data_IF_859193834395
#
_entry.id   IF_859193834395
#
_cell.length_a   1.000
_cell.length_b   1.000
_cell.length_c   1.000
_cell.angle_alpha   90.00
_cell.angle_beta   90.00
_cell.angle_gamma   90.00
#
_symmetry.space_group_name_H-M   'P 1'
#
loop_
_entity.id
_entity.type
_entity.pdbx_description
1 polymer ?
#
# COMPACT_ATOMS: atom_id res chain seq x y z
N UNK A 1 -0.60 -63.67 -21.94
CA UNK A 1 -0.32 -64.87 -22.26
C UNK A 1 1.28 -64.67 -22.75
N UNK A 2 1.85 -65.59 -22.13
CA UNK A 2 3.30 -65.94 -22.23
C UNK A 2 3.65 -66.65 -20.63
N UNK A 3 4.02 -68.06 -20.93
CA UNK A 3 4.25 -69.25 -19.76
C UNK A 3 5.53 -69.15 -19.26
N UNK A 4 5.60 -69.10 -17.81
CA UNK A 4 6.55 -69.76 -16.87
C UNK A 4 6.81 -70.77 -16.90
N UNK A 5 8.15 -70.72 -17.77
CA UNK A 5 8.96 -72.25 -17.43
C UNK A 5 10.35 -72.29 -16.60
N UNK A 6 10.01 -72.64 -15.75
CA UNK A 6 11.63 -72.48 -14.73
C UNK A 6 12.19 -74.17 -15.60
N UNK A 7 13.36 -73.82 -15.49
CA UNK A 7 14.17 -74.61 -15.91
C UNK A 7 15.30 -74.58 -15.21
N UNK A 8 15.88 -75.62 -14.13
CA UNK A 8 17.02 -76.02 -13.71
C UNK A 8 18.09 -75.70 -14.25
N UNK A 9 19.37 -75.55 -13.28
CA UNK A 9 20.63 -74.81 -13.29
C UNK A 9 21.54 -76.54 -13.51
N UNK A 10 22.96 -76.64 -14.04
CA UNK A 10 23.78 -77.35 -12.87
C UNK A 10 24.69 -76.10 -13.21
N UNK A 11 25.99 -76.12 -11.81
CA UNK A 11 26.58 -75.51 -11.55
C UNK A 11 28.11 -75.75 -12.40
N UNK A 12 28.89 -74.47 -12.25
CA UNK A 12 30.37 -75.21 -12.08
C UNK A 12 30.98 -73.46 -12.78
N UNK A 13 32.35 -72.92 -11.51
CA UNK A 13 33.29 -72.05 -12.18
C UNK A 13 33.27 -70.54 -11.77
N UNK A 14 34.14 -70.19 -10.85
CA UNK A 14 35.42 -69.69 -10.81
C UNK A 14 35.57 -68.03 -11.38
N UNK A 15 35.41 -66.95 -10.36
CA UNK A 15 36.32 -65.88 -10.27
C UNK A 15 36.52 -65.21 -11.94
N UNK A 16 36.25 -63.47 -11.34
CA UNK A 16 36.45 -61.91 -12.07
C UNK A 16 35.74 -62.10 -13.65
N UNK A 17 34.48 -61.09 -12.91
CA UNK A 17 35.01 -59.53 -13.75
C UNK A 17 33.41 -58.89 -13.44
N UNK A 18 34.70 -57.85 -12.43
CA UNK A 18 34.04 -56.54 -12.32
C UNK A 18 32.42 -56.24 -12.53
N UNK A 19 31.86 -55.07 -11.72
CA UNK A 19 30.78 -54.12 -11.69
C UNK A 19 29.44 -54.52 -12.55
N UNK A 20 28.74 -55.07 -11.51
CA UNK A 20 27.20 -54.69 -11.78
C UNK A 20 26.39 -54.94 -10.54
N UNK A 21 25.53 -53.87 -10.20
CA UNK A 21 24.33 -53.95 -9.39
C UNK A 21 24.74 -53.72 -7.51
N UNK A 22 25.19 -52.66 -7.20
CA UNK A 22 24.24 -51.63 -6.09
C UNK A 22 22.89 -52.87 -5.59
N UNK A 23 23.11 -52.69 -4.01
CA UNK A 23 22.46 -52.66 -3.02
C UNK A 23 20.80 -52.40 -3.40
N UNK A 24 20.32 -53.64 -3.34
CA UNK A 24 18.79 -53.22 -3.49
C UNK A 24 17.99 -53.38 -2.01
N UNK A 25 18.40 -51.85 -1.35
CA UNK A 25 18.00 -51.73 -0.02
C UNK A 25 16.73 -51.42 -0.67
N UNK A 26 15.33 -52.41 -0.15
CA UNK A 26 13.80 -52.11 -0.43
C UNK A 26 13.68 -50.43 0.64
N UNK A 27 14.34 -49.16 0.13
CA UNK A 27 13.52 -47.88 0.47
C UNK A 27 11.76 -48.11 0.51
N UNK A 28 11.05 -48.30 1.83
CA UNK A 28 9.72 -47.76 2.11
C UNK A 28 9.19 -46.33 1.33
N UNK A 29 8.19 -46.31 0.84
CA UNK A 29 7.36 -45.19 -0.25
C UNK A 29 7.60 -44.15 1.31
N UNK A 30 8.30 -43.06 0.84
CA UNK A 30 8.05 -42.00 1.85
C UNK A 30 6.72 -41.47 2.02
N UNK A 31 6.01 -41.00 3.10
CA UNK A 31 5.08 -40.58 2.83
C UNK A 31 4.48 -39.16 2.02
N UNK A 32 3.82 -39.01 1.32
CA UNK A 32 3.77 -38.00 0.39
C UNK A 32 3.49 -36.73 0.87
N UNK A 33 4.30 -36.49 0.88
CA UNK A 33 4.20 -34.57 1.70
C UNK A 33 2.89 -34.00 0.72
N UNK A 34 1.98 -34.16 1.40
CA UNK A 34 0.40 -33.62 0.77
C UNK A 34 1.19 -31.98 0.45
N UNK A 35 1.32 -31.93 -0.96
CA UNK A 35 1.62 -30.60 -1.65
C UNK A 35 -0.08 -29.57 -1.44
N UNK A 36 -0.48 -29.49 0.09
CA UNK A 36 -1.62 -28.36 -0.67
C UNK A 36 -1.24 -27.23 -1.09
N UNK A 37 -1.65 -26.80 -2.67
CA UNK A 37 -1.18 -25.53 -3.09
C UNK A 37 -1.21 -24.51 -2.03
N UNK A 38 -0.40 -24.23 -1.53
CA UNK A 38 -0.23 -23.02 -0.17
C UNK A 38 -0.70 -21.97 -1.58
N UNK A 39 -1.59 -21.44 -1.46
CA UNK A 39 -1.76 -20.75 -2.14
C UNK A 39 -1.20 -19.37 -1.19
N UNK A 40 0.13 -18.90 -2.07
CA UNK A 40 1.33 -18.08 -1.32
C UNK A 40 0.09 -16.67 -1.05
N UNK A 41 -0.25 -16.26 -0.13
CA UNK A 41 -0.48 -15.06 0.57
C UNK A 41 -0.05 -14.46 0.41
N UNK A 42 0.24 -13.45 -0.62
CA UNK A 42 1.32 -12.33 -0.77
C UNK A 42 2.19 -11.67 1.01
N UNK A 43 2.85 -11.10 1.46
CA UNK A 43 3.18 -10.56 2.56
C UNK A 43 1.79 -9.44 2.78
N UNK A 44 2.13 -9.53 3.77
CA UNK A 44 0.97 -8.17 3.96
C UNK A 44 1.59 -7.27 3.61
N UNK A 45 2.46 -6.31 3.36
CA UNK A 45 3.44 -5.50 2.69
C UNK A 45 3.08 -5.16 1.76
N UNK A 46 3.17 -6.91 0.66
CA UNK A 46 3.09 -6.82 -0.43
C UNK A 46 1.37 -6.33 -1.19
N UNK A 47 0.55 -7.16 -0.11
CA UNK A 47 -1.05 -6.80 -0.49
C UNK A 47 -1.76 -5.18 -0.38
N UNK A 48 -0.44 -4.74 0.41
CA UNK A 48 -1.21 -3.15 0.96
C UNK A 48 -0.49 -2.45 -0.19
N UNK A 49 1.00 -2.54 -0.68
CA UNK A 49 1.32 -2.36 -1.87
C UNK A 49 0.33 -2.40 -3.12
N UNK A 50 0.10 -3.79 -3.37
CA UNK A 50 -1.14 -4.03 -4.16
C UNK A 50 -2.28 -3.01 -4.21
N UNK A 51 -3.06 -3.25 -2.83
CA UNK A 51 -4.53 -2.15 -3.27
C UNK A 51 -4.15 -0.55 -3.24
N UNK A 52 -2.89 -0.33 -2.59
CA UNK A 52 -2.65 1.16 -2.65
C UNK A 52 -2.39 1.28 -4.66
N UNK A 53 -1.69 0.40 -5.06
CA UNK A 53 -1.22 0.62 -6.88
C UNK A 53 -2.54 0.29 -7.46
N UNK A 54 -3.54 -0.64 -7.02
CA UNK A 54 -5.02 -0.83 -7.78
C UNK A 54 -5.81 0.58 -7.52
N UNK A 55 -5.95 1.40 -6.30
CA UNK A 55 -6.06 2.61 -5.68
C UNK A 55 -5.67 3.69 -6.31
N UNK A 56 -4.73 3.99 -6.83
CA UNK A 56 -4.07 4.89 -7.69
C UNK A 56 -4.76 4.58 -9.17
N UNK A 57 -4.69 4.01 -9.52
CA UNK A 57 -4.66 2.96 -10.84
C UNK A 57 -6.36 3.92 -11.07
N UNK A 58 -7.16 3.61 -9.81
CA UNK A 58 -8.75 4.10 -10.02
C UNK A 58 -8.74 5.32 -10.06
N UNK A 59 -8.07 6.10 -9.26
CA UNK A 59 -8.42 7.74 -9.34
C UNK A 59 -7.55 8.08 -10.53
N UNK A 60 -6.44 7.62 -11.16
CA UNK A 60 -6.13 7.93 -12.57
C UNK A 60 -7.40 7.77 -13.54
N UNK A 61 -8.20 6.88 -13.52
CA UNK A 61 -9.14 6.66 -14.43
C UNK A 61 -10.14 7.46 -14.14
N UNK A 62 -10.23 8.40 -13.01
CA UNK A 62 -11.90 9.26 -12.72
C UNK A 62 -12.45 8.41 -11.61
N UNK A 63 -12.68 7.02 -11.16
CA UNK A 63 -12.93 6.30 -10.03
C UNK A 63 -12.86 6.62 -9.04
N UNK A 64 -13.14 7.80 -8.40
CA UNK A 64 -12.62 8.26 -7.20
C UNK A 64 -13.29 7.28 -6.16
N UNK A 65 -14.39 6.76 -6.13
CA UNK A 65 -14.91 6.29 -4.83
C UNK A 65 -14.32 4.53 -5.13
N UNK A 66 -14.10 3.96 -6.27
CA UNK A 66 -13.66 2.89 -6.42
C UNK A 66 -11.87 2.59 -5.80
N UNK A 67 -11.53 4.29 -5.93
CA UNK A 67 -9.99 4.31 -5.35
C UNK A 67 -10.15 4.55 -3.82
N UNK A 68 -10.72 4.78 -2.94
CA UNK A 68 -10.96 5.12 -2.01
C UNK A 68 -11.03 4.06 -1.74
N UNK A 69 -12.13 2.75 -2.02
CA UNK A 69 -12.20 1.18 -1.10
C UNK A 69 -10.87 0.66 -1.64
N UNK A 70 -10.15 1.16 -2.94
CA UNK A 70 -8.57 0.42 -2.81
C UNK A 70 -8.27 0.86 -1.71
N UNK A 71 -8.14 2.28 -1.44
CA UNK A 71 -7.15 2.64 -0.69
C UNK A 71 -7.29 1.98 1.06
N UNK A 72 -8.86 1.94 1.29
CA UNK A 72 -9.20 1.66 2.74
C UNK A 72 -8.53 0.07 2.73
N UNK A 73 -8.51 -0.84 1.54
CA UNK A 73 -8.07 -2.12 2.04
C UNK A 73 -6.45 -1.79 1.81
N UNK A 74 -5.83 -1.10 1.68
CA UNK A 74 -4.17 -0.68 1.99
C UNK A 74 -4.20 -0.44 2.99
N UNK A 75 -4.62 0.58 3.84
CA UNK A 75 -4.98 1.22 5.35
C UNK A 75 -5.31 0.01 6.35
N UNK A 76 -6.16 -1.15 5.77
CA UNK A 76 -6.63 -2.40 6.53
C UNK A 76 -5.62 -2.77 6.93
N UNK A 77 -4.85 -3.12 5.94
CA UNK A 77 -3.31 -4.45 6.17
C UNK A 77 -2.05 -2.93 6.56
N UNK A 78 -2.07 -1.89 6.03
CA UNK A 78 -0.60 -1.05 6.57
C UNK A 78 -1.58 0.08 7.33
N UNK A 79 -1.60 0.18 8.65
CA UNK A 79 -2.26 1.68 9.49
C UNK A 79 -1.34 2.59 9.38
N UNK A 80 -0.26 2.47 8.86
CA UNK A 80 1.02 3.82 9.14
C UNK A 80 1.23 3.86 7.24
N UNK A 81 0.19 3.70 6.12
CA UNK A 81 0.34 3.44 4.95
C UNK A 81 -0.05 5.50 4.49
N UNK A 82 0.83 6.13 5.13
CA UNK A 82 0.76 7.75 4.85
C UNK A 82 0.32 7.80 3.42
N UNK A 83 0.90 7.33 2.36
CA UNK A 83 0.24 7.83 0.89
C UNK A 83 -1.20 6.93 0.78
N UNK A 84 -1.70 6.27 1.13
CA UNK A 84 -3.14 5.84 1.02
C UNK A 84 -3.59 6.90 1.58
N UNK A 85 -3.85 6.99 2.79
CA UNK A 85 -4.28 8.10 3.41
C UNK A 85 -4.30 9.33 2.51
N UNK A 86 -2.86 9.83 2.21
CA UNK A 86 -2.69 11.11 1.29
C UNK A 86 -3.86 11.11 -0.12
N UNK A 87 -3.62 9.98 -0.42
CA UNK A 87 -4.51 9.68 -1.85
C UNK A 87 -5.89 9.50 -1.72
N UNK A 88 -6.24 9.15 -0.34
CA UNK A 88 -8.01 9.19 0.08
C UNK A 88 -8.37 10.29 0.17
N UNK A 89 -7.78 11.02 0.74
CA UNK A 89 -7.88 12.46 0.74
C UNK A 89 -8.52 13.33 -0.43
N UNK A 90 -6.94 13.33 -1.46
CA UNK A 90 -7.36 13.78 -2.64
C UNK A 90 -8.44 13.41 -2.96
N UNK A 91 -9.12 12.21 -2.99
CA UNK A 91 -10.21 11.30 -4.01
C UNK A 91 -11.62 12.04 -2.93
N UNK A 92 -11.26 12.02 -1.77
CA UNK A 92 -12.66 12.89 -0.75
C UNK A 92 -12.67 14.28 -1.21
N UNK A 93 -11.72 14.82 -1.37
CA UNK A 93 -11.73 16.51 -1.54
C UNK A 93 -12.53 16.52 -3.06
N UNK A 94 -12.25 15.88 -3.99
CA UNK A 94 -12.55 16.27 -5.70
C UNK A 94 -14.09 15.49 -5.83
N UNK A 95 -14.74 14.88 -5.06
CA UNK A 95 -15.83 14.75 -4.54
C UNK A 95 -16.42 15.35 -3.36
N UNK A 96 -16.17 16.53 -3.39
CA UNK A 96 -16.61 17.70 -2.45
C UNK A 96 -16.72 17.50 -1.03
N UNK A 97 -16.28 15.94 -0.23
CA UNK A 97 -15.93 15.25 0.89
C UNK A 97 -15.22 16.11 1.95
N UNK A 98 -15.18 17.39 2.49
CA UNK A 98 -13.83 17.71 2.64
C UNK A 98 -13.46 17.63 4.35
N UNK A 99 -14.77 16.95 5.03
CA UNK A 99 -14.37 16.67 6.48
C UNK A 99 -13.40 15.35 6.05
N UNK A 100 -13.94 14.50 5.14
CA UNK A 100 -13.30 13.25 5.03
C UNK A 100 -12.00 13.56 4.73
N UNK A 101 -11.66 14.30 3.88
CA UNK A 101 -10.40 14.82 2.86
C UNK A 101 -9.88 15.26 4.34
N UNK A 102 -10.15 16.29 5.10
CA UNK A 102 -8.94 16.36 6.00
C UNK A 102 -8.75 15.49 7.39
N UNK A 103 -9.37 14.23 7.69
CA UNK A 103 -9.03 13.75 8.29
C UNK A 103 -8.33 12.76 7.88
N UNK A 104 -8.30 12.61 6.25
CA UNK A 104 -7.52 11.16 6.28
C UNK A 104 -6.24 12.35 5.51
N UNK A 105 -5.86 13.19 5.10
CA UNK A 105 -4.72 14.00 5.39
C UNK A 105 -4.02 14.13 6.90
N UNK A 106 -4.94 14.13 7.89
CA UNK A 106 -4.37 14.11 9.28
C UNK A 106 -3.91 13.09 9.69
N UNK A 107 -4.65 11.40 9.02
CA UNK A 107 -4.12 10.13 9.08
C UNK A 107 -2.72 10.09 8.72
N UNK A 108 -2.63 10.53 7.29
CA UNK A 108 -1.62 10.64 6.75
C UNK A 108 -0.50 11.22 7.21
N UNK A 109 -0.55 12.79 8.05
CA UNK A 109 0.66 13.09 8.50
C UNK A 109 0.84 12.74 9.80
N UNK A 110 -0.14 11.88 10.86
CA UNK A 110 -0.31 11.03 11.61
C UNK A 110 0.94 9.98 11.31
N UNK A 111 0.90 9.45 10.19
CA UNK A 111 1.88 8.07 9.98
C UNK A 111 3.57 9.08 9.98
N UNK A 112 2.74 9.95 8.61
CA UNK A 112 4.28 10.69 8.42
C UNK A 112 4.25 11.94 8.87
N UNK A 113 5.02 12.74 9.68
CA UNK A 113 4.22 13.95 9.92
C UNK A 113 5.11 15.01 9.14
N UNK A 114 5.77 14.36 8.48
CA UNK A 114 7.62 15.00 7.57
C UNK A 114 6.76 15.03 5.76
N UNK A 115 5.21 14.50 5.65
CA UNK A 115 4.79 14.44 4.36
C UNK A 115 4.08 15.84 4.00
N UNK A 116 5.18 16.58 3.45
CA UNK A 116 4.87 18.04 2.82
C UNK A 116 3.98 18.32 2.11
N UNK A 117 3.32 16.97 1.33
CA UNK A 117 1.98 17.19 0.29
C UNK A 117 1.01 17.07 1.10
N UNK A 118 0.96 16.02 2.16
CA UNK A 118 -0.32 16.10 2.98
C UNK A 118 -0.80 17.23 3.52
N UNK A 119 0.37 17.82 4.44
CA UNK A 119 -0.07 19.27 4.80
C UNK A 119 -0.04 20.06 3.73
N UNK A 120 0.13 20.77 2.56
CA UNK A 120 -0.69 21.73 2.13
C UNK A 120 -1.59 21.26 1.66
N UNK A 121 -2.28 19.94 1.13
CA UNK A 121 -3.59 19.75 0.88
C UNK A 121 -4.47 19.62 1.90
N UNK A 122 -3.76 19.29 3.03
CA UNK A 122 -5.01 19.69 4.86
C UNK A 122 -5.28 21.28 4.53
N UNK A 123 -3.80 22.38 4.27
CA UNK A 123 -4.13 23.60 4.67
C UNK A 123 -5.19 24.38 3.41
N UNK A 124 -5.09 23.31 1.88
CA UNK A 124 -5.97 23.69 0.73
C UNK A 124 -7.46 22.96 1.63
N UNK A 125 -7.93 22.53 2.09
CA UNK A 125 -9.19 21.56 2.67
C UNK A 125 -9.55 22.51 3.86
N UNK A 126 -8.58 23.20 4.88
CA UNK A 126 -9.05 23.83 5.91
C UNK A 126 -9.67 24.98 5.19
N UNK A 127 -8.84 25.36 4.19
CA UNK A 127 -9.18 27.27 3.18
C UNK A 127 -10.39 26.69 2.50
N UNK A 128 -10.97 25.78 2.04
CA UNK A 128 -12.53 25.88 1.48
C UNK A 128 -13.32 25.40 2.91
N UNK A 129 -13.10 24.97 4.10
CA UNK A 129 -14.08 24.59 5.23
C UNK A 129 -13.65 26.15 6.09
N UNK A 130 -13.57 26.77 5.65
CA UNK A 130 -13.48 28.19 6.23
C UNK A 130 -12.36 28.39 7.94
N UNK A 131 -11.75 27.43 7.95
CA UNK A 131 -10.85 27.43 9.01
C UNK A 131 -9.46 27.95 8.40
N UNK A 132 -9.49 29.25 8.63
CA UNK A 132 -8.41 30.16 7.83
C UNK A 132 -7.15 30.05 8.36
N UNK A 133 -7.22 30.02 10.16
CA UNK A 133 -6.18 29.77 10.88
C UNK A 133 -5.16 28.54 11.07
N UNK A 134 -6.19 27.29 10.90
CA UNK A 134 -5.57 26.04 10.29
C UNK A 134 -4.79 26.44 8.91
N UNK A 135 -5.90 26.72 8.15
CA UNK A 135 -5.14 26.78 6.57
C UNK A 135 -3.93 27.60 6.55
N UNK A 136 -3.77 28.60 7.28
CA UNK A 136 -2.21 29.79 7.39
C UNK A 136 -1.45 28.84 7.89
N UNK A 137 -1.66 28.07 9.37
CA UNK A 137 -0.20 27.31 10.07
C UNK A 137 -0.01 26.41 8.67
N UNK A 138 -0.70 25.51 8.65
CA UNK A 138 -0.48 24.23 7.28
C UNK A 138 0.56 24.69 6.34
N UNK A 139 -0.02 25.95 5.79
CA UNK A 139 0.71 26.37 4.61
C UNK A 139 2.03 27.11 4.97
N UNK A 140 2.14 28.39 6.61
CA UNK A 140 3.36 28.49 7.12
C UNK A 140 4.27 27.65 7.38
N UNK A 141 4.07 26.34 7.39
CA UNK A 141 5.22 24.99 7.91
C UNK A 141 5.88 24.50 6.58
N UNK A 142 4.99 24.63 5.37
CA UNK A 142 5.11 24.24 4.53
C UNK A 142 6.28 25.12 3.53
N UNK A 143 5.97 26.54 3.86
CA UNK A 143 6.86 27.49 3.30
C UNK A 143 8.28 27.35 4.17
N UNK A 144 8.29 27.26 5.83
CA UNK A 144 9.21 27.17 5.97
C UNK A 144 10.26 26.18 6.31
N UNK A 145 9.88 24.98 5.52
CA UNK A 145 10.50 23.67 4.97
C UNK A 145 10.88 23.84 3.69
N UNK A 146 10.12 24.50 2.76
CA UNK A 146 10.88 24.55 1.40
C UNK A 146 10.24 26.07 0.70
N UNK A 147 10.75 27.05 0.90
CA UNK A 147 10.77 28.36 1.07
C UNK A 147 10.82 28.54 -0.55
N UNK A 148 11.34 27.71 -1.79
CA UNK A 148 11.52 27.61 -3.14
C UNK A 148 10.08 27.09 -3.28
N UNK A 149 8.88 26.41 -2.73
CA UNK A 149 7.65 25.99 -3.23
C UNK A 149 6.63 27.25 -3.30
N UNK A 150 6.96 27.37 -4.28
CA UNK A 150 5.86 28.84 -4.76
C UNK A 150 4.28 29.11 -4.83
N UNK A 151 3.70 27.67 -5.01
CA UNK A 151 2.32 27.81 -4.88
C UNK A 151 2.10 27.80 -3.25
N UNK A 152 3.06 27.33 -2.26
CA UNK A 152 2.57 26.98 -1.01
C UNK A 152 3.21 28.56 -0.11
N UNK A 153 3.57 29.39 -0.98
CA UNK A 153 3.50 30.86 -0.66
C UNK A 153 2.50 31.68 -1.80
N UNK A 154 1.97 31.05 -2.39
CA UNK A 154 0.33 32.03 -2.72
C UNK A 154 -0.61 31.66 -2.25
N UNK A 155 -0.68 30.27 -1.85
CA UNK A 155 -2.04 29.75 -0.87
C UNK A 155 -1.68 30.59 0.74
N UNK A 156 -0.87 30.65 1.09
CA UNK A 156 -0.40 31.36 2.44
C UNK A 156 -0.91 33.06 2.21
N UNK A 157 -0.68 33.39 1.25
CA UNK A 157 -0.90 34.44 1.31
C UNK A 157 -2.39 34.63 0.72
N UNK A 158 -3.09 33.91 0.19
CA UNK A 158 -4.54 33.86 -0.24
C UNK A 158 -4.94 33.37 1.05
N UNK A 159 -4.52 32.44 2.55
CA UNK A 159 -4.93 32.15 4.22
C UNK A 159 -5.54 33.73 4.59
N UNK A 160 -3.82 34.37 4.37
CA UNK A 160 -3.66 35.38 4.99
C UNK A 160 -4.87 36.54 5.17
N UNK A 161 -4.89 36.84 3.58
CA UNK A 161 -5.80 37.89 3.37
C UNK A 161 -7.26 37.72 3.55
N UNK A 162 -7.88 36.51 3.45
CA UNK A 162 -8.98 35.57 3.97
C UNK A 162 -9.25 35.84 5.63
N UNK A 163 -8.04 35.70 6.09
CA UNK A 163 -8.09 35.33 7.88
C UNK A 163 -8.37 37.43 8.19
N UNK A 164 -7.84 37.82 7.68
CA UNK A 164 -7.58 39.74 8.08
C UNK A 164 -8.90 40.37 7.70
N UNK A 165 -9.24 39.51 6.14
CA UNK A 165 -11.06 39.83 6.44
C UNK A 165 -11.72 39.74 7.24
N UNK A 166 -11.83 38.62 8.00
CA UNK A 166 -12.63 37.79 9.08
C UNK A 166 -12.48 39.09 10.03
N UNK A 167 -11.26 39.28 10.29
CA UNK A 167 -10.87 39.95 12.13
C UNK A 167 -11.15 41.30 11.90
N UNK A 168 -11.17 42.04 10.43
CA UNK A 168 -11.54 43.77 10.21
C UNK A 168 -13.41 43.86 10.11
N UNK A 169 -14.44 42.53 9.64
CA UNK A 169 -15.09 41.98 10.07
C UNK A 169 -15.68 42.40 11.04
N UNK A 170 -15.56 41.24 12.11
CA UNK A 170 -15.77 40.92 13.21
C UNK A 170 -15.55 42.71 14.06
N UNK A 171 -14.52 43.29 13.74
CA UNK A 171 -14.04 44.47 14.54
C UNK A 171 -14.63 45.72 14.43
N UNK A 172 -15.84 45.52 13.10
CA UNK A 172 -16.80 46.61 12.51
C UNK A 172 -18.51 46.22 13.70
N UNK A 173 -18.43 45.25 14.07
CA UNK A 173 -19.81 44.62 14.65
C UNK A 173 -20.10 44.98 15.82
#
# INVERSE_FOLDING_TARGET
MTFRVCAALPFAGVLLAALYLTACRAEAPEPRQSITPVAQERPAEDRARMFYSRGVAQQSRGNLTAGIAEFEKAVAVDPTHARAYNNMGTSYQRLGRLEEAAAAYSQALAARPQLLQARHNLGTVLLMVGDLQGAVDAFQLVVDRVPEMAVARVDLGRAQGMAGRLDDAIATL
#
